data_IF_721483778073
#
_entry.id   IF_721483778073
#
_cell.length_a   1.000
_cell.length_b   1.000
_cell.length_c   1.000
_cell.angle_alpha   90.00
_cell.angle_beta   90.00
_cell.angle_gamma   90.00
#
_symmetry.space_group_name_H-M   'P 1'
#
loop_
_entity.id
_entity.type
_entity.pdbx_description
1 polymer ?
#
# COMPACT_ATOMS: atom_id res chain seq x y z
N UNK A 1 -17.17 8.86 -26.25
CA UNK A 1 -16.17 9.89 -25.58
C UNK A 1 -15.02 9.61 -24.46
N UNK A 2 -14.42 9.65 -24.51
CA UNK A 2 -13.09 9.39 -23.39
C UNK A 2 -13.78 10.42 -22.28
N UNK A 3 -13.74 9.93 -20.80
CA UNK A 3 -14.57 10.80 -20.00
C UNK A 3 -12.86 11.49 -19.97
N UNK A 4 -13.22 12.67 -19.82
CA UNK A 4 -11.98 13.42 -19.38
C UNK A 4 -12.60 14.48 -18.52
N UNK A 5 -11.51 14.63 -17.27
CA UNK A 5 -11.82 15.69 -16.08
C UNK A 5 -10.28 16.67 -15.91
N UNK A 6 -10.66 17.32 -14.61
CA UNK A 6 -9.58 18.12 -14.20
C UNK A 6 -8.11 16.81 -13.75
N UNK A 7 -8.64 15.91 -13.25
CA UNK A 7 -7.51 15.22 -12.91
C UNK A 7 -6.44 14.69 -13.79
N UNK A 8 -6.72 14.06 -15.07
CA UNK A 8 -6.18 14.30 -16.26
C UNK A 8 -5.15 15.35 -16.34
N UNK A 9 -5.36 16.65 -16.60
CA UNK A 9 -4.87 17.92 -16.80
C UNK A 9 -3.59 17.85 -15.98
N UNK A 10 -3.98 17.29 -14.80
CA UNK A 10 -3.05 17.55 -13.45
C UNK A 10 -1.94 16.48 -13.82
N UNK A 11 -2.22 15.43 -13.52
CA UNK A 11 -1.42 14.29 -14.12
C UNK A 11 -1.01 13.60 -15.32
N UNK A 12 -1.18 14.16 -16.55
CA UNK A 12 -0.82 14.24 -17.72
C UNK A 12 -1.22 12.59 -18.12
N UNK A 13 -2.70 12.48 -17.89
CA UNK A 13 -3.25 10.60 -18.06
C UNK A 13 -4.62 11.19 -19.01
N UNK A 14 -4.77 10.05 -19.81
CA UNK A 14 -6.08 9.95 -20.87
C UNK A 14 -7.08 10.04 -19.94
N UNK A 15 -7.17 8.99 -19.22
CA UNK A 15 -8.50 8.50 -18.07
C UNK A 15 -8.12 8.86 -16.78
N UNK A 16 -9.47 9.54 -16.14
CA UNK A 16 -9.40 9.61 -14.96
C UNK A 16 -9.42 8.29 -13.65
N UNK A 17 -8.77 7.24 -13.92
CA UNK A 17 -8.95 5.63 -13.46
C UNK A 17 -7.38 5.97 -13.00
N UNK A 18 -7.32 5.48 -11.80
CA UNK A 18 -6.20 5.45 -10.49
C UNK A 18 -6.02 3.89 -10.31
N UNK A 19 -4.84 3.29 -10.45
CA UNK A 19 -4.89 1.75 -9.73
C UNK A 19 -4.33 2.58 -8.30
N UNK A 20 -5.39 1.63 -7.48
CA UNK A 20 -4.95 1.80 -6.12
C UNK A 20 -3.51 1.26 -5.57
N UNK A 21 -2.54 1.86 -4.73
CA UNK A 21 -1.45 1.60 -4.45
C UNK A 21 -1.52 0.48 -3.13
N UNK A 22 -1.64 -1.04 -3.79
CA UNK A 22 -1.90 -1.76 -2.71
C UNK A 22 -0.88 -2.88 -2.57
N UNK A 23 0.10 -3.05 -1.63
CA UNK A 23 1.27 -3.43 -1.12
C UNK A 23 1.05 -4.74 -1.42
N UNK A 24 2.37 -5.40 -1.89
CA UNK A 24 1.76 -6.71 -2.59
C UNK A 24 1.31 -6.93 -3.61
N UNK A 25 0.24 -6.37 -4.24
CA UNK A 25 -0.58 -6.11 -5.35
C UNK A 25 0.21 -5.52 -6.22
N UNK A 26 0.16 -4.35 -6.07
CA UNK A 26 0.85 -3.07 -7.34
C UNK A 26 1.81 -3.01 -7.18
N UNK A 27 2.74 -4.18 -8.04
CA UNK A 27 3.90 -4.15 -8.33
C UNK A 27 4.43 -3.37 -9.56
N UNK A 28 5.40 -3.50 -10.33
CA UNK A 28 5.90 -2.58 -11.62
C UNK A 28 4.86 -2.97 -12.94
N UNK A 29 4.57 -4.83 -13.52
CA UNK A 29 4.50 -4.65 -14.59
C UNK A 29 2.52 -4.22 -14.55
N UNK A 30 2.45 -4.27 -13.14
CA UNK A 30 0.95 -4.16 -12.98
C UNK A 30 0.45 -2.51 -13.14
N UNK A 31 1.66 -1.88 -12.39
CA UNK A 31 1.49 -0.07 -12.49
C UNK A 31 1.75 0.39 -13.99
N UNK A 32 2.73 -0.27 -14.50
CA UNK A 32 3.35 0.18 -15.52
C UNK A 32 2.07 -0.17 -17.29
N UNK A 33 1.47 -1.50 -16.87
CA UNK A 33 0.35 -1.46 -17.80
C UNK A 33 -1.07 -0.58 -17.41
N UNK A 34 -1.55 -0.08 -16.67
CA UNK A 34 -2.71 0.81 -16.03
C UNK A 34 -1.70 1.70 -16.86
N UNK A 35 -0.96 2.13 -16.35
CA UNK A 35 -0.17 3.98 -17.00
C UNK A 35 -0.32 3.47 -18.60
N UNK A 36 0.22 2.72 -19.15
CA UNK A 36 0.14 2.30 -20.41
C UNK A 36 -1.37 2.49 -21.10
N UNK A 37 -1.95 1.62 -20.73
CA UNK A 37 -3.57 1.62 -20.91
C UNK A 37 -4.09 3.28 -20.77
N UNK A 38 -3.47 4.11 -20.49
CA UNK A 38 -3.69 6.13 -20.40
C UNK A 38 -4.38 5.87 -18.94
N UNK A 39 -4.35 5.49 -17.89
CA UNK A 39 -4.58 5.55 -16.31
C UNK A 39 -3.55 6.02 -16.08
N UNK A 40 -3.02 6.18 -14.35
CA UNK A 40 -2.48 6.46 -13.52
C UNK A 40 -1.80 4.87 -12.91
N UNK A 41 -1.02 4.27 -13.34
CA UNK A 41 -0.55 3.29 -12.61
C UNK A 41 -0.10 3.88 -11.12
N UNK A 42 0.28 3.07 -10.14
CA UNK A 42 0.93 3.51 -8.54
C UNK A 42 1.30 1.98 -7.98
N UNK A 43 2.27 2.27 -7.82
CA UNK A 43 3.05 1.40 -6.75
C UNK A 43 2.73 1.15 -5.61
N UNK A 44 2.55 0.11 -5.35
CA UNK A 44 2.08 -0.30 -3.45
C UNK A 44 3.25 -0.33 -3.13
N UNK A 45 4.19 0.71 -2.28
CA UNK A 45 5.45 0.67 -1.23
C UNK A 45 5.30 0.58 0.04
N UNK A 46 3.84 0.04 0.36
CA UNK A 46 3.60 0.06 2.19
C UNK A 46 4.77 -0.74 2.67
N UNK A 47 5.38 -1.85 2.48
CA UNK A 47 6.49 -2.53 3.04
C UNK A 47 7.37 -2.63 2.42
N UNK A 48 7.97 -1.89 1.17
CA UNK A 48 8.78 -1.91 0.24
C UNK A 48 10.46 -1.20 0.60
N UNK A 49 11.36 -2.03 1.34
CA UNK A 49 12.36 -1.58 1.72
C UNK A 49 12.43 0.07 0.79
N UNK A 50 13.47 0.59 0.82
CA UNK A 50 14.15 2.06 -0.17
C UNK A 50 14.79 1.31 -1.26
N UNK A 51 15.81 -0.01 -1.15
CA UNK A 51 16.34 -0.52 -2.26
C UNK A 51 15.49 -1.19 -3.10
N UNK A 52 14.60 -1.85 -2.62
CA UNK A 52 13.51 -2.52 -3.71
C UNK A 52 12.11 -1.59 -4.28
N UNK A 53 12.43 -0.31 -3.53
CA UNK A 53 11.65 0.33 -4.42
C UNK A 53 12.04 1.51 -5.04
N UNK A 54 13.64 1.31 -5.25
CA UNK A 54 14.70 2.11 -5.92
C UNK A 54 14.64 1.24 -7.76
N UNK A 55 14.70 0.05 -6.65
CA UNK A 55 14.21 -1.27 -8.31
C UNK A 55 13.24 -1.19 -8.70
N UNK A 56 12.47 -1.06 -8.10
CA UNK A 56 10.88 -0.99 -8.54
C UNK A 56 10.22 0.21 -9.58
N UNK A 57 10.64 1.26 -9.16
CA UNK A 57 10.57 2.54 -10.12
C UNK A 57 11.65 2.39 -11.28
N UNK A 58 12.62 1.72 -11.42
CA UNK A 58 13.52 2.06 -12.61
C UNK A 58 12.58 0.73 -13.20
N UNK A 59 12.35 -0.36 -13.17
CA UNK A 59 11.80 -1.14 -13.61
C UNK A 59 10.47 -0.85 -13.88
N UNK A 60 9.73 -0.19 -13.67
CA UNK A 60 8.39 0.47 -14.12
C UNK A 60 8.94 1.49 -15.28
N UNK A 61 10.17 2.48 -15.34
CA UNK A 61 9.98 3.71 -16.30
C UNK A 61 11.25 2.53 -17.82
N UNK A 62 11.28 1.33 -16.97
CA UNK A 62 11.62 0.43 -18.26
C UNK A 62 10.56 -0.20 -19.16
N UNK A 63 9.70 0.09 -18.67
CA UNK A 63 7.93 -0.78 -19.02
C UNK A 63 7.06 0.41 -19.68
N UNK A 64 7.42 1.61 -19.07
CA UNK A 64 6.20 2.48 -19.63
C UNK A 64 7.41 4.14 -19.82
N UNK A 65 6.57 4.89 -20.50
CA UNK A 65 7.26 6.26 -20.45
C UNK A 65 6.07 7.50 -20.08
N UNK A 66 5.02 6.74 -19.57
CA UNK A 66 3.61 7.05 -19.49
C UNK A 66 4.01 7.66 -17.85
N UNK A 67 3.33 8.45 -17.55
CA UNK A 67 3.24 8.98 -15.82
C UNK A 67 3.00 7.71 -14.69
N UNK A 68 3.33 7.71 -14.11
CA UNK A 68 3.16 7.11 -12.73
C UNK A 68 3.20 7.19 -11.18
N UNK A 69 2.42 6.60 -10.27
CA UNK A 69 2.73 7.31 -8.51
C UNK A 69 3.27 6.14 -7.83
N UNK A 70 3.87 6.56 -6.52
CA UNK A 70 4.06 5.87 -5.61
C UNK A 70 3.05 5.91 -4.25
N UNK A 71 2.16 4.96 -3.67
CA UNK A 71 2.03 4.83 -2.44
C UNK A 71 2.38 4.56 -1.48
N UNK A 72 3.07 5.26 -0.15
CA UNK A 72 3.48 5.31 1.08
C UNK A 72 2.83 5.09 1.60
N UNK A 73 3.12 4.41 3.13
CA UNK A 73 2.38 4.65 4.29
C UNK A 73 3.27 5.70 6.01
N UNK A 74 2.28 7.04 5.51
CA UNK A 74 3.01 7.91 6.68
C UNK A 74 2.54 6.80 8.27
N UNK A 75 3.80 6.69 8.57
CA UNK A 75 3.43 6.41 10.21
C UNK A 75 3.06 7.27 11.35
N UNK A 76 2.34 6.76 12.50
CA UNK A 76 1.66 7.98 13.32
C UNK A 76 3.05 8.70 13.80
N UNK A 77 4.19 7.73 13.81
CA UNK A 77 5.50 8.15 14.84
C UNK A 77 5.78 9.93 13.64
N UNK A 78 5.68 9.89 12.86
CA UNK A 78 5.61 10.98 11.60
C UNK A 78 4.65 12.64 11.84
N UNK A 79 3.61 11.88 12.65
CA UNK A 79 2.26 13.06 12.70
C UNK A 79 3.16 14.21 13.61
N UNK A 80 3.04 15.26 13.17
CA UNK A 80 3.46 16.98 14.14
C UNK A 80 1.86 17.07 13.72
N UNK A 81 1.73 17.06 15.57
CA UNK A 81 0.56 17.65 16.21
C UNK A 81 -0.65 16.20 16.92
N UNK A 82 -1.17 17.32 18.09
CA UNK A 82 -2.38 16.16 18.24
C UNK A 82 -3.33 15.49 18.04
N UNK A 83 -3.33 13.99 17.97
CA UNK A 83 -4.55 13.29 16.81
C UNK A 83 -5.59 14.32 17.10
N UNK A 84 -6.20 14.00 15.69
CA UNK A 84 -7.58 14.58 15.52
C UNK A 84 -8.42 13.90 16.67
N UNK A 85 -8.91 14.80 17.72
CA UNK A 85 -10.58 14.15 18.74
C UNK A 85 -11.58 13.92 17.43
N UNK A 86 -11.35 13.48 16.79
CA UNK A 86 -12.94 12.54 16.20
C UNK A 86 -13.26 11.83 16.19
N UNK A 87 -14.52 11.21 17.18
CA UNK A 87 -14.65 10.10 17.31
C UNK A 87 -13.99 9.73 18.67
N UNK A 88 -14.89 8.71 19.91
CA UNK A 88 -14.29 7.78 20.74
C UNK A 88 -13.58 6.77 20.29
N UNK A 89 -12.63 6.87 19.71
CA UNK A 89 -11.68 5.58 19.67
C UNK A 89 -11.20 5.66 20.83
N UNK A 90 -11.44 3.78 21.39
CA UNK A 90 -10.91 3.36 22.23
C UNK A 90 -9.89 3.80 22.94
N UNK A 91 -9.70 4.38 23.69
CA UNK A 91 -8.03 4.17 24.82
C UNK A 91 -6.86 3.40 23.93
N UNK A 92 -7.37 2.47 23.87
CA UNK A 92 -6.72 1.33 23.67
C UNK A 92 -7.45 0.48 22.38
N UNK A 93 -6.96 0.32 21.30
CA UNK A 93 -7.76 -0.94 20.28
C UNK A 93 -7.27 -2.33 20.82
N UNK A 94 -6.46 -2.38 21.47
CA UNK A 94 -6.24 -3.95 21.86
C UNK A 94 -7.25 -4.31 22.87
N UNK A 95 -8.14 -3.41 23.52
CA UNK A 95 -9.55 -3.35 24.51
C UNK A 95 -10.55 -4.22 23.44
N UNK A 96 -10.17 -4.14 22.01
CA UNK A 96 -11.70 -4.82 21.48
C UNK A 96 -11.27 -5.93 20.57
N UNK A 97 -9.49 -6.33 21.00
CA UNK A 97 -9.17 -7.14 20.09
C UNK A 97 -10.28 -8.86 20.34
N UNK A 98 -10.29 -8.92 21.38
CA UNK A 98 -10.72 -10.20 21.91
C UNK A 98 -12.45 -10.44 21.58
N UNK A 99 -12.93 -8.99 21.13
CA UNK A 99 -14.42 -8.80 20.86
C UNK A 99 -14.71 -8.88 19.14
N UNK A 100 -13.53 -8.82 18.50
CA UNK A 100 -12.84 -8.89 17.41
C UNK A 100 -12.68 -10.90 16.33
N UNK A 101 -11.86 -11.16 17.52
CA UNK A 101 -11.61 -12.30 17.71
C UNK A 101 -12.63 -13.28 17.82
N UNK A 102 -13.27 -13.20 18.48
CA UNK A 102 -14.90 -13.65 19.26
C UNK A 102 -15.72 -13.91 17.62
N UNK A 103 -16.10 -12.70 17.10
CA UNK A 103 -17.10 -12.33 15.90
C UNK A 103 -16.45 -12.75 14.47
N UNK A 104 -14.59 -12.80 14.49
CA UNK A 104 -14.69 -13.57 13.97
C UNK A 104 -14.45 -15.38 13.59
N UNK A 105 -14.66 -15.68 14.78
CA UNK A 105 -14.65 -17.24 15.03
C UNK A 105 -16.40 -17.73 14.69
N UNK A 106 -16.91 -16.82 14.81
CA UNK A 106 -18.30 -17.00 15.17
C UNK A 106 -19.09 -17.13 13.99
N UNK A 107 -18.60 -16.19 13.03
CA UNK A 107 -18.39 -15.61 11.89
C UNK A 107 -17.85 -16.87 10.93
N UNK A 108 -17.12 -17.03 10.75
CA UNK A 108 -16.21 -18.70 10.37
C UNK A 108 -16.87 -19.71 10.31
N UNK A 109 -17.26 -20.06 11.84
CA UNK A 109 -18.24 -21.24 12.25
C UNK A 109 -19.67 -21.10 11.43
N UNK A 110 -20.23 -19.85 11.40
CA UNK A 110 -21.81 -20.03 11.04
C UNK A 110 -21.56 -20.02 9.22
N UNK A 111 -20.40 -19.34 8.86
CA UNK A 111 -20.23 -19.21 7.33
C UNK A 111 -19.51 -20.31 6.53
N UNK A 112 -19.45 -21.78 7.27
CA UNK A 112 -18.65 -22.79 7.28
C UNK A 112 -17.19 -22.58 6.49
N UNK A 113 -16.23 -21.73 6.29
CA UNK A 113 -15.28 -21.10 6.31
C UNK A 113 -13.85 -21.86 7.09
N UNK A 114 -13.14 -22.37 5.78
CA UNK A 114 -11.79 -22.79 6.48
C UNK A 114 -11.02 -22.10 7.65
N UNK A 115 -10.29 -21.96 8.73
CA UNK A 115 -9.11 -21.16 9.05
C UNK A 115 -8.26 -20.81 8.32
N UNK A 116 -7.72 -19.69 8.59
CA UNK A 116 -6.27 -19.18 7.59
C UNK A 116 -5.77 -19.53 8.33
N UNK A 117 -4.18 -20.46 7.85
CA UNK A 117 -3.16 -20.72 8.14
C UNK A 117 -2.42 -18.88 7.55
N UNK A 118 -2.03 -17.99 8.88
CA UNK A 118 -1.94 -16.99 8.29
C UNK A 118 -0.52 -16.65 7.86
N UNK A 119 0.54 -18.26 8.17
CA UNK A 119 1.72 -17.99 8.21
C UNK A 119 1.60 -18.64 6.36
N UNK A 120 0.69 -19.07 6.29
CA UNK A 120 0.81 -19.49 4.75
C UNK A 120 0.10 -18.65 3.94
N UNK A 121 -0.69 -17.73 4.56
CA UNK A 121 -1.23 -16.63 3.46
C UNK A 121 -0.20 -15.69 3.44
N UNK A 122 0.64 -15.20 4.54
CA UNK A 122 1.72 -14.32 4.38
C UNK A 122 2.72 -14.98 3.39
N UNK A 123 3.37 -15.89 3.10
CA UNK A 123 3.92 -16.26 2.18
C UNK A 123 3.47 -16.62 1.11
N UNK A 124 2.29 -16.93 0.78
CA UNK A 124 1.45 -16.95 -0.52
C UNK A 124 1.32 -15.40 -1.13
N UNK A 125 1.27 -14.35 -0.38
CA UNK A 125 1.30 -12.42 -0.14
C UNK A 125 2.41 -12.24 -0.71
N UNK A 126 3.63 -12.69 -0.65
CA UNK A 126 4.60 -12.29 -1.51
C UNK A 126 5.39 -11.42 -0.16
N UNK A 127 5.29 -12.01 1.21
CA UNK A 127 6.15 -10.78 1.74
C UNK A 127 7.42 -10.66 1.44
N UNK A 128 7.39 -8.89 1.62
CA UNK A 128 8.81 -8.66 1.10
C UNK A 128 10.44 -9.04 1.79
N UNK A 129 10.73 -9.85 0.56
CA UNK A 129 12.22 -10.36 1.52
C UNK A 129 12.68 -9.03 2.65
N UNK A 130 12.41 -9.23 3.90
CA UNK A 130 12.79 -8.38 4.69
C UNK A 130 14.33 -8.16 4.97
N UNK A 131 14.72 -6.79 3.89
CA UNK A 131 16.38 -6.99 3.57
C UNK A 131 17.23 -7.07 5.40
N UNK A 132 18.19 -7.95 5.14
CA UNK A 132 18.63 -7.98 6.60
C UNK A 132 19.58 -6.63 6.40
N UNK A 133 18.84 -5.67 7.76
CA UNK A 133 19.75 -4.47 8.29
C UNK A 133 19.05 -3.04 7.80
N UNK A 134 18.38 -3.03 7.13
CA UNK A 134 17.52 -1.70 6.89
C UNK A 134 16.26 -1.36 8.22
N UNK A 135 15.58 0.19 8.06
CA UNK A 135 15.11 0.61 9.17
C UNK A 135 13.76 -0.51 9.53
N UNK A 136 13.17 -0.32 10.75
CA UNK A 136 11.73 -1.16 10.94
C UNK A 136 10.84 -0.60 10.31
N UNK A 137 10.11 -1.21 9.62
CA UNK A 137 8.88 -1.19 8.78
C UNK A 137 8.16 -0.34 9.70
N UNK A 138 7.18 1.00 8.99
CA UNK A 138 6.30 1.71 9.75
C UNK A 138 7.22 2.74 10.56
N UNK A 139 8.32 2.87 10.72
CA UNK A 139 8.84 4.04 11.58
C UNK A 139 9.08 5.32 11.04
N UNK A 140 9.14 6.28 11.65
CA UNK A 140 10.07 7.66 10.96
C UNK A 140 11.15 7.78 10.19
N UNK A 141 12.33 6.83 10.49
CA UNK A 141 13.06 6.47 10.01
C UNK A 141 13.55 5.71 8.13
N UNK A 142 11.87 5.12 8.58
CA UNK A 142 11.95 3.88 6.90
C UNK A 142 10.79 4.46 6.28
N UNK A 143 9.91 5.15 6.77
CA UNK A 143 9.34 6.65 6.15
C UNK A 143 10.22 7.75 5.26
N UNK A 144 11.13 8.04 5.92
CA UNK A 144 11.78 9.20 5.67
C UNK A 144 13.38 8.10 4.41
N UNK A 145 13.87 7.23 5.02
CA UNK A 145 14.15 6.87 4.34
C UNK A 145 13.60 6.41 2.55
N UNK A 146 12.15 5.77 2.59
CA UNK A 146 11.34 5.69 1.38
C UNK A 146 11.28 7.31 0.09
N UNK A 147 11.13 8.07 1.36
CA UNK A 147 11.24 9.18 0.61
C UNK A 147 12.22 9.74 -0.18
N UNK A 148 13.45 9.38 0.41
CA UNK A 148 14.71 10.16 -0.20
C UNK A 148 14.84 9.01 -1.66
N UNK A 149 14.23 8.44 -2.22
CA UNK A 149 13.81 7.22 -3.17
C UNK A 149 13.22 7.92 -4.10
N UNK A 150 11.94 8.30 -3.76
CA UNK A 150 10.69 8.97 -4.79
C UNK A 150 11.31 10.51 -5.09
#
# INVERSE_FOLDING_TARGET
MALKSRICEILGIEYPILLAGMGGASVPALAAAVSNAGGLGVLGAAACSPDQLRSWIRQTRELTDKPFGVDTLLPASVRRGSAPQSGASPENPMALLGEYQQFTRDFMEREDLPEVDAAMAMRAAGAPEMGKGGPQLFTREFFEAQMEVV
#
